data_IF_823774194459
#
_entry.id   IF_823774194459
#
_cell.length_a   1.000
_cell.length_b   1.000
_cell.length_c   1.000
_cell.angle_alpha   90.00
_cell.angle_beta   90.00
_cell.angle_gamma   90.00
#
_symmetry.space_group_name_H-M   'P 1'
#
loop_
_entity.id
_entity.type
_entity.pdbx_description
1 polymer ?
#
# COMPACT_ATOMS: atom_id res chain seq x y z
N UNK A 1 128.42 27.07 -39.96
CA UNK A 1 126.98 27.61 -40.15
C UNK A 1 125.70 26.54 -39.72
N UNK A 2 126.45 24.99 -40.08
CA UNK A 2 124.95 24.24 -40.05
C UNK A 2 124.79 24.16 -38.41
N UNK A 3 125.56 24.01 -37.27
CA UNK A 3 125.07 23.31 -36.22
C UNK A 3 123.54 24.32 -35.60
N UNK A 4 124.31 25.78 -35.89
CA UNK A 4 123.28 26.62 -35.78
C UNK A 4 122.12 26.54 -36.26
N UNK A 5 121.91 26.38 -37.63
CA UNK A 5 120.39 26.02 -37.98
C UNK A 5 119.36 24.64 -37.77
N UNK A 6 120.46 23.70 -37.41
CA UNK A 6 119.40 22.57 -36.63
C UNK A 6 119.02 22.88 -35.62
N UNK A 7 120.13 23.68 -34.25
CA UNK A 7 119.34 24.12 -33.27
C UNK A 7 118.17 24.95 -33.25
N UNK A 8 118.47 25.62 -34.04
CA UNK A 8 116.78 26.95 -34.52
C UNK A 8 115.86 26.15 -35.09
N UNK A 9 116.11 24.93 -35.80
CA UNK A 9 114.68 23.95 -36.26
C UNK A 9 114.29 23.30 -34.92
N UNK A 10 115.20 22.91 -34.62
CA UNK A 10 114.83 21.79 -33.09
C UNK A 10 114.06 22.72 -31.69
N UNK A 11 114.20 24.12 -31.83
CA UNK A 11 113.71 25.22 -30.88
C UNK A 11 112.30 25.46 -31.58
N UNK A 12 112.14 25.50 -33.17
CA UNK A 12 111.03 25.77 -33.62
C UNK A 12 110.27 24.54 -33.37
N UNK A 13 110.42 23.28 -33.09
CA UNK A 13 109.39 22.26 -33.47
C UNK A 13 109.47 22.12 -31.96
N UNK A 14 110.21 22.47 -31.00
CA UNK A 14 110.02 21.91 -29.45
C UNK A 14 108.82 23.03 -29.05
N UNK A 15 109.12 24.08 -29.66
CA UNK A 15 108.13 25.51 -29.25
C UNK A 15 106.79 24.93 -30.12
N UNK A 16 106.60 24.25 -31.17
CA UNK A 16 104.96 24.09 -31.85
C UNK A 16 104.59 22.40 -31.11
N UNK A 17 105.75 21.50 -30.33
CA UNK A 17 104.68 20.35 -29.76
C UNK A 17 104.34 20.95 -28.27
N UNK A 18 105.31 22.21 -27.76
CA UNK A 18 104.68 22.51 -26.48
C UNK A 18 103.64 23.59 -26.90
N UNK A 19 102.92 24.49 -28.15
CA UNK A 19 102.03 24.68 -28.55
C UNK A 19 100.87 23.88 -28.66
N UNK A 20 100.82 22.92 -28.54
CA UNK A 20 100.04 21.24 -29.57
C UNK A 20 99.83 21.00 -27.91
N UNK A 21 100.57 20.72 -27.11
CA UNK A 21 100.45 20.10 -25.57
C UNK A 21 99.74 21.16 -24.88
N UNK A 22 100.20 22.36 -24.90
CA UNK A 22 99.06 23.17 -24.39
C UNK A 22 97.80 23.40 -24.27
N UNK A 23 97.22 23.14 -26.45
CA UNK A 23 95.99 23.75 -27.15
C UNK A 23 95.02 22.39 -26.55
N UNK A 24 95.83 20.97 -26.51
CA UNK A 24 95.09 20.09 -26.31
C UNK A 24 94.85 19.69 -24.50
N UNK A 25 96.00 20.05 -23.48
CA UNK A 25 95.44 20.36 -22.15
C UNK A 25 94.12 21.27 -22.32
N UNK A 26 93.76 22.39 -22.59
CA UNK A 26 93.01 23.31 -22.61
C UNK A 26 91.23 22.72 -23.09
N UNK A 27 91.57 21.99 -24.52
CA UNK A 27 90.70 21.42 -24.82
C UNK A 27 90.20 20.29 -24.19
N UNK A 28 90.87 19.09 -23.54
CA UNK A 28 90.60 18.62 -22.33
C UNK A 28 89.68 18.94 -21.19
N UNK A 29 90.35 20.17 -20.63
CA UNK A 29 90.08 20.81 -19.26
C UNK A 29 88.51 21.10 -19.74
N UNK A 30 88.66 21.87 -20.93
CA UNK A 30 87.00 22.11 -21.57
C UNK A 30 86.21 20.84 -21.04
N UNK A 31 86.79 20.18 -22.03
CA UNK A 31 85.85 18.76 -22.35
C UNK A 31 85.36 18.11 -21.11
N UNK A 32 86.13 18.11 -19.98
CA UNK A 32 85.89 17.67 -18.46
C UNK A 32 85.05 18.52 -17.59
N UNK A 33 84.86 19.79 -17.64
CA UNK A 33 83.87 20.99 -17.55
C UNK A 33 82.77 20.75 -18.19
N UNK A 34 82.81 20.66 -19.28
CA UNK A 34 81.26 20.45 -20.42
C UNK A 34 80.84 18.65 -19.67
N UNK A 35 81.91 17.82 -18.88
CA UNK A 35 81.06 16.63 -18.79
C UNK A 35 80.68 16.59 -17.89
N UNK A 36 81.17 17.37 -16.67
CA UNK A 36 80.74 17.68 -15.39
C UNK A 36 79.38 18.11 -15.04
N UNK A 37 79.37 19.47 -16.12
CA UNK A 37 78.45 20.23 -16.50
C UNK A 37 76.61 19.12 -17.00
N UNK A 38 77.06 18.26 -17.57
CA UNK A 38 75.75 17.73 -18.10
C UNK A 38 75.74 16.58 -16.88
N UNK A 39 76.89 15.85 -15.94
CA UNK A 39 76.70 15.00 -15.30
C UNK A 39 75.83 15.77 -13.83
N UNK A 40 76.32 17.27 -13.74
CA UNK A 40 74.81 17.49 -12.50
C UNK A 40 73.49 18.02 -13.10
N UNK A 41 73.54 18.31 -14.53
CA UNK A 41 72.54 18.57 -15.19
C UNK A 41 71.61 16.77 -14.82
N UNK A 42 71.90 16.21 -15.34
CA UNK A 42 71.44 15.01 -15.58
C UNK A 42 71.38 14.34 -14.04
N UNK A 43 71.85 14.38 -13.02
CA UNK A 43 71.66 14.35 -11.25
C UNK A 43 70.67 15.10 -11.31
N UNK A 44 70.42 16.27 -11.49
CA UNK A 44 68.97 16.92 -11.11
C UNK A 44 67.71 16.62 -12.04
N UNK A 45 67.92 16.59 -12.81
CA UNK A 45 66.76 15.89 -13.66
C UNK A 45 66.27 14.26 -13.08
N UNK A 46 67.00 13.57 -12.57
CA UNK A 46 66.88 12.38 -11.95
C UNK A 46 66.45 12.75 -10.50
N UNK A 47 66.85 13.33 -9.90
CA UNK A 47 66.17 13.49 -8.47
C UNK A 47 64.44 14.50 -8.84
N UNK A 48 64.45 14.99 -9.83
CA UNK A 48 63.59 15.48 -10.24
C UNK A 48 62.64 14.39 -10.59
N UNK A 49 62.83 13.14 -11.41
CA UNK A 49 62.06 12.60 -11.70
C UNK A 49 61.47 11.35 -10.66
N UNK A 50 62.41 11.00 -9.57
CA UNK A 50 62.32 10.39 -8.64
C UNK A 50 61.25 10.83 -7.83
N UNK A 51 60.96 12.49 -7.50
CA UNK A 51 60.10 12.71 -6.78
C UNK A 51 58.75 12.80 -7.60
N UNK A 52 59.41 12.96 -8.83
CA UNK A 52 57.63 12.91 -9.39
C UNK A 52 57.00 11.76 -9.68
N UNK A 53 57.60 10.70 -9.65
CA UNK A 53 57.52 9.44 -9.34
C UNK A 53 57.03 8.70 -8.28
N UNK A 54 57.16 9.26 -7.23
CA UNK A 54 57.08 9.22 -5.89
C UNK A 54 55.56 9.78 -5.30
N UNK A 55 55.23 11.13 -5.75
CA UNK A 55 54.27 11.35 -5.73
C UNK A 55 52.77 11.02 -6.95
N UNK A 56 53.53 10.49 -7.63
CA UNK A 56 52.22 9.43 -8.43
C UNK A 56 52.25 8.75 -8.16
N UNK A 57 52.91 7.51 -7.45
CA UNK A 57 52.44 6.40 -6.91
C UNK A 57 51.75 6.70 -5.72
N UNK A 58 51.90 7.96 -4.62
CA UNK A 58 51.42 8.27 -3.70
C UNK A 58 49.70 8.67 -4.19
N UNK A 59 49.65 9.30 -5.48
CA UNK A 59 48.09 10.04 -6.06
C UNK A 59 47.52 8.22 -6.46
N UNK A 60 48.46 7.80 -7.42
CA UNK A 60 47.66 6.49 -7.63
C UNK A 60 47.06 5.45 -6.74
N UNK A 61 47.85 5.32 -5.25
CA UNK A 61 47.22 4.84 -4.27
C UNK A 61 45.88 5.49 -3.40
N UNK A 62 45.80 6.53 -3.52
CA UNK A 62 45.06 7.51 -2.98
C UNK A 62 43.49 7.38 -3.84
N UNK A 63 43.61 7.39 -5.47
CA UNK A 63 42.71 6.97 -6.05
C UNK A 63 42.51 5.64 -6.63
N UNK A 64 43.26 4.64 -6.29
CA UNK A 64 42.47 3.42 -6.08
C UNK A 64 41.83 2.79 -4.70
N UNK A 65 41.93 3.45 -3.27
CA UNK A 65 41.17 3.53 -2.36
C UNK A 65 40.06 4.16 -2.57
N UNK A 66 39.95 5.42 -3.06
CA UNK A 66 39.08 6.22 -3.82
C UNK A 66 37.77 4.94 -4.49
N UNK A 67 38.43 4.63 -5.64
CA UNK A 67 37.32 3.41 -6.15
C UNK A 67 36.75 2.26 -5.41
N UNK A 68 37.57 1.87 -4.42
CA UNK A 68 37.51 0.77 -3.53
C UNK A 68 36.03 1.00 -2.87
N UNK A 69 36.09 2.28 -2.06
CA UNK A 69 34.73 2.92 -1.66
C UNK A 69 34.06 3.31 -2.34
N UNK A 70 33.82 4.16 -3.50
CA UNK A 70 32.94 4.25 -3.95
C UNK A 70 32.28 3.01 -4.94
N UNK A 71 33.01 1.84 -5.30
CA UNK A 71 32.69 0.45 -5.62
C UNK A 71 31.47 -0.43 -4.24
N UNK A 72 32.48 -0.24 -3.07
CA UNK A 72 31.32 -0.61 -2.16
C UNK A 72 30.51 0.37 -1.96
N UNK A 73 30.24 1.41 -1.88
CA UNK A 73 28.95 1.89 -1.53
C UNK A 73 27.71 1.97 -2.81
N UNK A 74 28.85 2.07 -4.16
CA UNK A 74 28.02 1.04 -5.44
C UNK A 74 27.33 0.35 -4.64
N UNK A 75 27.63 -0.83 -4.48
CA UNK A 75 26.91 -2.39 -4.01
C UNK A 75 25.96 -2.18 -2.53
N UNK A 76 26.51 -1.66 -2.04
CA UNK A 76 25.41 -0.96 -1.33
C UNK A 76 24.31 -0.72 -1.51
N UNK A 77 24.14 0.36 -2.06
CA UNK A 77 23.16 1.25 -3.08
C UNK A 77 22.29 0.14 -3.89
N UNK A 78 23.07 -0.43 -4.62
CA UNK A 78 22.41 -2.04 -5.77
C UNK A 78 21.68 -2.72 -4.69
N UNK A 79 21.89 -3.05 -3.79
CA UNK A 79 21.47 -3.96 -2.46
C UNK A 79 19.84 -3.40 -2.19
N UNK A 80 20.19 -2.13 -1.75
CA UNK A 80 18.89 -1.40 -1.03
C UNK A 80 18.02 -1.20 -1.99
N UNK A 81 18.36 -0.94 -3.58
CA UNK A 81 18.00 -1.03 -4.44
C UNK A 81 16.55 -2.48 -4.82
N UNK A 82 17.30 -3.36 -5.51
CA UNK A 82 17.04 -4.73 -5.29
C UNK A 82 15.66 -4.64 -4.02
N UNK A 83 16.19 -5.03 -2.52
CA UNK A 83 15.56 -4.96 -1.30
C UNK A 83 14.00 -3.90 -1.42
N UNK A 84 14.18 -2.53 -1.98
CA UNK A 84 13.20 -1.98 -2.29
C UNK A 84 11.97 -2.50 -3.45
N UNK A 85 12.50 -2.84 -4.78
CA UNK A 85 11.86 -2.99 -5.50
C UNK A 85 11.26 -4.65 -5.22
N UNK A 86 11.63 -5.61 -4.54
CA UNK A 86 11.12 -6.48 -3.63
C UNK A 86 10.39 -6.32 -3.10
N UNK A 87 10.27 -5.14 -2.05
CA UNK A 87 9.19 -5.19 -1.13
C UNK A 87 7.97 -4.18 -1.96
N UNK A 88 8.20 -3.54 -2.95
CA UNK A 88 7.02 -2.99 -3.61
C UNK A 88 6.24 -3.68 -4.79
N UNK A 89 7.41 -4.31 -5.55
CA UNK A 89 6.58 -5.64 -5.77
C UNK A 89 5.73 -6.82 -4.75
N UNK A 90 5.81 -6.67 -3.31
CA UNK A 90 5.06 -7.20 -2.64
C UNK A 90 3.47 -6.57 -1.98
N UNK A 91 4.21 -5.36 -1.64
CA UNK A 91 3.06 -4.29 -1.49
C UNK A 91 1.83 -4.43 -2.79
N UNK A 92 2.83 -4.38 -3.72
CA UNK A 92 1.59 -4.27 -4.75
C UNK A 92 0.65 -5.59 -5.02
N UNK A 93 1.32 -6.73 -5.01
CA UNK A 93 0.20 -7.91 -4.91
C UNK A 93 -0.80 -7.72 -3.78
N UNK A 94 -0.19 -7.34 -2.50
CA UNK A 94 -1.00 -7.28 -1.32
C UNK A 94 -2.06 -6.38 -1.64
N UNK A 95 -2.09 -5.32 -2.41
CA UNK A 95 -2.83 -4.16 -3.03
C UNK A 95 -4.04 -4.52 -3.81
N UNK A 96 -3.78 -5.76 -4.65
CA UNK A 96 -4.41 -6.18 -5.36
C UNK A 96 -5.36 -7.15 -4.71
N UNK A 97 -4.89 -7.98 -3.72
CA UNK A 97 -5.65 -8.88 -3.17
C UNK A 97 -6.77 -8.19 -2.32
N UNK A 98 -6.23 -6.91 -1.52
CA UNK A 98 -7.14 -6.03 -1.18
C UNK A 98 -8.01 -5.33 -1.93
N UNK A 99 -7.64 -5.35 -2.96
CA UNK A 99 -9.22 -4.88 -4.31
C UNK A 99 -9.87 -5.57 -4.27
N UNK A 100 -9.44 -7.10 -4.60
CA UNK A 100 -10.34 -8.31 -4.83
C UNK A 100 -11.02 -8.35 -3.54
N UNK A 101 -10.88 -8.38 -3.02
CA UNK A 101 -11.58 -8.82 -1.25
C UNK A 101 -12.38 -7.47 -1.38
N UNK A 102 -12.16 -6.33 -1.35
CA UNK A 102 -13.24 -5.13 -1.27
C UNK A 102 -14.07 -5.17 -2.33
N UNK A 103 -13.96 -5.49 -3.23
CA UNK A 103 -14.90 -5.91 -4.41
C UNK A 103 -15.77 -7.13 -4.23
N UNK A 104 -15.61 -8.57 -3.82
CA UNK A 104 -16.59 -9.04 -3.42
C UNK A 104 -16.95 -8.80 -2.33
N UNK A 105 -16.79 -8.26 -1.19
CA UNK A 105 -17.45 -7.59 -0.08
C UNK A 105 -18.68 -6.28 -0.84
N UNK A 106 -18.45 -5.61 -1.33
CA UNK A 106 -19.10 -4.75 -2.12
C UNK A 106 -20.45 -5.16 -2.72
N UNK A 107 -19.43 -6.57 -3.63
CA UNK A 107 -21.03 -7.02 -4.33
C UNK A 107 -22.20 -7.96 -3.01
N UNK A 108 -21.44 -8.58 -2.37
CA UNK A 108 -21.98 -9.34 -1.02
C UNK A 108 -23.16 -8.11 -0.47
N UNK A 109 -22.36 -6.92 -0.24
CA UNK A 109 -23.05 -5.65 0.86
C UNK A 109 -24.41 -5.59 -0.30
N UNK A 110 -24.13 -5.08 -1.66
CA UNK A 110 -25.46 -4.75 -2.84
C UNK A 110 -26.22 -5.91 -2.70
N UNK A 111 -26.19 -7.41 -2.36
CA UNK A 111 -27.16 -8.29 -2.78
C UNK A 111 -27.58 -8.08 -1.27
N UNK A 112 -27.27 -8.12 -0.02
CA UNK A 112 -27.87 -8.07 1.17
C UNK A 112 -28.60 -6.58 1.52
N UNK A 113 -28.09 -5.43 0.64
CA UNK A 113 -29.35 -4.41 0.71
C UNK A 113 -30.47 -5.20 0.02
N UNK A 114 -30.46 -5.19 -0.97
CA UNK A 114 -31.19 -5.93 -2.12
C UNK A 114 -32.19 -6.58 -1.23
N UNK A 115 -31.95 -7.62 -0.94
CA UNK A 115 -33.02 -8.91 -0.11
C UNK A 115 -33.19 -8.04 1.37
N UNK A 116 -32.75 -7.27 1.73
CA UNK A 116 -33.50 -6.45 2.81
C UNK A 116 -34.61 -5.71 2.10
N UNK A 117 -34.24 -4.86 1.09
CA UNK A 117 -35.01 -3.91 0.42
C UNK A 117 -36.63 -4.61 0.03
N UNK A 118 -35.96 -6.13 -0.74
CA UNK A 118 -37.54 -6.92 -1.15
C UNK A 118 -38.29 -7.29 -0.01
N UNK A 119 -37.42 -7.90 1.65
CA UNK A 119 -38.01 -8.05 2.30
C UNK A 119 -39.05 -7.01 3.14
N UNK A 120 -38.98 -5.98 3.18
CA UNK A 120 -39.33 -4.66 3.54
C UNK A 120 -40.80 -4.27 2.55
N UNK A 121 -40.57 -4.53 1.12
CA UNK A 121 -41.50 -4.22 0.53
C UNK A 121 -42.45 -5.37 0.58
N UNK A 122 -42.14 -6.41 1.12
CA UNK A 122 -43.14 -7.74 1.02
C UNK A 122 -43.88 -7.70 2.09
N UNK A 123 -43.19 -7.22 3.79
CA UNK A 123 -43.95 -7.14 4.71
C UNK A 123 -44.84 -6.08 4.44
N UNK A 124 -44.56 -5.00 3.53
CA UNK A 124 -45.69 -3.91 3.50
C UNK A 124 -46.78 -4.05 2.43
N UNK A 125 -46.75 -5.09 1.45
CA UNK A 125 -47.56 -5.81 0.55
C UNK A 125 -48.58 -6.62 1.98
N UNK A 126 -47.81 -7.74 2.31
CA UNK A 126 -48.90 -8.02 3.45
C UNK A 126 -49.46 -7.32 4.05
N UNK A 127 -49.02 -6.52 4.83
CA UNK A 127 -49.38 -5.73 5.88
C UNK A 127 -50.74 -4.69 5.21
N UNK A 128 -50.90 -4.12 3.58
CA UNK A 128 -51.50 -3.64 2.93
C UNK A 128 -52.66 -4.65 2.59
N UNK A 129 -52.38 -6.25 2.68
CA UNK A 129 -53.40 -7.22 2.42
C UNK A 129 -54.24 -8.03 3.84
N UNK A 130 -53.56 -7.56 4.48
CA UNK A 130 -54.27 -7.85 5.91
C UNK A 130 -55.04 -6.44 5.90
N UNK A 131 -54.43 -5.43 6.02
CA UNK A 131 -55.52 -4.14 6.27
C UNK A 131 -57.02 -3.98 5.30
N UNK A 132 -56.32 -4.58 4.10
CA UNK A 132 -58.15 -4.67 2.97
C UNK A 132 -58.86 -5.97 3.29
N UNK A 133 -58.24 -6.86 3.81
CA UNK A 133 -59.30 -8.16 4.32
C UNK A 133 -60.18 -8.17 5.66
N UNK A 134 -58.98 -7.18 6.59
CA UNK A 134 -59.88 -6.65 7.77
C UNK A 134 -61.12 -5.79 7.29
N UNK A 135 -60.60 -4.84 6.63
CA UNK A 135 -61.99 -3.66 6.35
C UNK A 135 -63.18 -4.23 5.36
N UNK A 136 -63.06 -5.61 5.15
CA UNK A 136 -63.40 -5.77 4.04
C UNK A 136 -64.58 -6.99 5.23
N UNK A 137 -63.75 -7.55 5.47
CA UNK A 137 -64.30 -8.24 6.87
C UNK A 137 -65.53 -7.57 7.78
N UNK A 138 -65.20 -6.63 8.07
CA UNK A 138 -65.68 -5.26 9.39
C UNK A 138 -66.92 -4.94 8.22
N UNK A 139 -66.64 -4.22 7.17
CA UNK A 139 -67.88 -3.75 5.81
C UNK A 139 -68.66 -5.00 5.59
N UNK A 140 -68.50 -6.18 5.80
CA UNK A 140 -69.38 -7.26 5.28
C UNK A 140 -70.42 -8.16 6.63
N UNK A 141 -69.57 -7.82 7.86
CA UNK A 141 -69.67 -8.84 9.28
C UNK A 141 -70.75 -9.51 9.42
N UNK A 142 -71.97 -8.35 8.86
CA UNK A 142 -73.37 -8.94 8.89
C UNK A 142 -73.70 -9.38 7.91
N UNK A 143 -73.05 -9.74 6.81
CA UNK A 143 -73.24 -11.23 5.87
C UNK A 143 -72.36 -12.55 6.61
N UNK A 144 -71.96 -12.57 7.68
CA UNK A 144 -71.12 -13.48 8.33
C UNK A 144 -72.14 -14.62 9.30
N UNK A 145 -71.83 -15.64 9.19
CA UNK A 145 -72.06 -16.76 10.18
C UNK A 145 -72.06 -16.24 11.95
N UNK A 146 -70.59 -15.62 11.61
CA UNK A 146 -70.11 -14.74 12.74
C UNK A 146 -71.13 -13.95 12.99
N UNK A 147 -71.71 -13.32 12.27
CA UNK A 147 -72.97 -11.94 12.85
C UNK A 147 -74.30 -12.77 13.22
N UNK A 148 -74.74 -13.80 12.83
CA UNK A 148 -75.62 -14.60 13.00
C UNK A 148 -75.40 -15.04 14.49
N UNK A 149 -74.74 -15.33 14.97
CA UNK A 149 -74.21 -16.27 15.98
C UNK A 149 -74.17 -14.76 17.13
N UNK A 150 -73.62 -14.06 16.81
CA UNK A 150 -73.36 -12.83 17.97
C UNK A 150 -75.00 -12.42 17.97
N UNK A 151 -75.72 -11.61 16.76
CA UNK A 151 -77.14 -11.30 17.12
C UNK A 151 -78.17 -12.20 17.17
N UNK A 152 -78.22 -13.36 17.37
CA UNK A 152 -78.81 -14.74 18.46
C UNK A 152 -78.99 -14.70 19.58
N UNK A 153 -77.03 -14.27 19.74
CA UNK A 153 -76.89 -14.33 21.33
C UNK A 153 -77.36 -13.40 22.16
N UNK A 154 -77.50 -12.21 21.35
CA UNK A 154 -77.83 -10.84 22.12
C UNK A 154 -79.29 -10.44 22.13
N UNK A 155 -79.82 -10.58 20.97
CA UNK A 155 -81.84 -11.05 21.18
C UNK A 155 -81.77 -12.17 22.04
N UNK A 156 -81.31 -13.10 22.72
CA UNK A 156 -81.49 -13.91 23.68
C UNK A 156 -81.37 -13.46 24.98
N UNK A 157 -80.13 -12.85 25.56
CA UNK A 157 -79.96 -12.06 26.32
C UNK A 157 -81.24 -10.74 26.59
N UNK A 158 -81.69 -10.17 25.48
CA UNK A 158 -82.63 -8.79 25.57
C UNK A 158 -83.42 -9.63 25.83
N UNK A 159 -84.21 -11.02 25.31
CA UNK A 159 -85.00 -11.59 26.01
C UNK A 159 -85.33 -11.79 27.22
N UNK A 160 -83.89 -12.73 28.34
CA UNK A 160 -84.19 -12.39 29.55
C UNK A 160 -84.31 -11.37 30.32
N UNK A 161 -83.79 -10.94 29.65
CA UNK A 161 -83.91 -9.02 30.45
C UNK A 161 -85.26 -8.40 30.67
N UNK A 162 -86.11 -8.68 29.53
CA UNK A 162 -87.68 -8.85 29.55
C UNK A 162 -88.08 -9.64 30.18
N UNK A 163 -88.29 -11.21 30.35
CA UNK A 163 -88.68 -12.09 31.15
C UNK A 163 -88.82 -11.87 31.72
N UNK A 164 -87.05 -11.39 32.67
CA UNK A 164 -87.36 -10.81 34.21
C UNK A 164 -87.45 -9.40 34.79
N UNK A 165 -87.93 -8.79 34.03
CA UNK A 165 -88.67 -7.68 34.40
C UNK A 165 -90.11 -7.48 34.20
N UNK A 166 -90.91 -8.75 33.00
CA UNK A 166 -92.10 -8.88 33.55
C UNK A 166 -92.79 -9.54 34.67
N UNK A 167 -91.52 -10.36 35.49
CA UNK A 167 -91.72 -11.63 36.50
C UNK A 167 -91.60 -10.55 37.95
N UNK A 168 -90.60 -9.37 37.45
CA UNK A 168 -90.84 -8.04 38.53
C UNK A 168 -91.69 -7.58 38.61
N UNK A 169 -92.34 -6.77 37.39
CA UNK A 169 -93.15 -5.90 37.37
C UNK A 169 -94.90 -6.00 37.28
N UNK A 170 -94.91 -7.10 37.00
CA UNK A 170 -96.17 -7.71 36.90
C UNK A 170 -96.10 -9.50 37.50
N UNK A 171 -96.31 -10.00 38.76
CA UNK A 171 -95.82 -11.13 39.23
C UNK A 171 -97.37 -11.99 39.23
N UNK A 172 -98.40 -11.58 38.56
CA UNK A 172 -99.92 -11.95 38.39
C UNK A 172 -99.99 -12.33 37.07
N UNK A 173 -98.71 -12.12 36.02
CA UNK A 173 -98.45 -12.97 34.86
C UNK A 173 -97.32 -14.19 35.22
N UNK A 174 -97.93 -15.48 34.21
CA UNK A 174 -97.65 -16.35 34.33
C UNK A 174 -96.24 -16.93 33.50
N UNK A 175 -95.09 -16.01 33.50
CA UNK A 175 -93.76 -16.21 32.52
C UNK A 175 -93.37 -17.43 32.31
N UNK A 176 -93.72 -18.69 33.15
CA UNK A 176 -93.34 -20.11 32.69
C UNK A 176 -93.03 -20.47 31.81
N UNK A 177 -94.44 -20.61 30.74
CA UNK A 177 -94.45 -20.69 29.51
C UNK A 177 -93.34 -20.06 27.98
N UNK A 178 -93.36 -18.57 28.68
CA UNK A 178 -92.43 -17.80 28.37
C UNK A 178 -90.91 -17.74 27.73
N UNK A 179 -90.78 -18.34 28.99
CA UNK A 179 -89.60 -18.93 29.62
C UNK A 179 -88.96 -20.00 29.43
N UNK A 180 -89.79 -21.28 29.32
CA UNK A 180 -89.90 -22.11 28.23
C UNK A 180 -89.36 -22.05 26.78
N UNK A 181 -90.30 -21.00 26.21
CA UNK A 181 -90.30 -20.67 24.81
C UNK A 181 -88.93 -20.39 24.56
N UNK A 182 -88.64 -19.59 25.58
CA UNK A 182 -87.40 -18.21 25.16
C UNK A 182 -86.22 -19.15 26.23
N UNK A 183 -85.35 -19.60 26.18
CA UNK A 183 -84.61 -20.07 27.10
C UNK A 183 -82.97 -18.74 26.98
N UNK A 184 -82.40 -18.99 28.38
CA UNK A 184 -81.39 -18.37 28.21
C UNK A 184 -80.11 -18.61 27.28
N UNK A 185 -79.42 -17.87 26.63
CA UNK A 185 -78.20 -18.20 26.03
C UNK A 185 -77.18 -18.92 26.66
N UNK A 186 -76.66 -19.92 26.23
CA UNK A 186 -76.30 -21.04 26.26
C UNK A 186 -74.64 -20.47 26.32
N UNK A 187 -73.96 -20.65 28.00
CA UNK A 187 -73.11 -20.11 28.48
C UNK A 187 -71.68 -20.49 27.63
N UNK A 188 -71.79 -21.19 26.80
CA UNK A 188 -70.65 -22.36 26.32
C UNK A 188 -70.06 -21.95 24.83
N UNK A 189 -69.39 -21.20 24.34
CA UNK A 189 -68.47 -21.50 23.78
C UNK A 189 -67.04 -22.21 23.44
N UNK A 190 -67.67 -23.59 24.50
CA UNK A 190 -66.36 -24.45 24.43
C UNK A 190 -66.50 -24.90 23.42
N UNK A 191 -65.01 -24.76 22.87
CA UNK A 191 -64.62 -25.30 21.29
C UNK A 191 -64.45 -26.80 21.42
N UNK A 192 -65.72 -27.57 20.68
CA UNK A 192 -65.16 -28.41 20.39
C UNK A 192 -63.64 -28.68 19.32
N UNK A 193 -62.70 -28.86 19.55
CA UNK A 193 -60.96 -28.55 18.84
C UNK A 193 -60.82 -30.63 18.10
#
# INVERSE_FOLDING_TARGET
MKVLGEFRTRMQEQRKLVAQSSKADKEHQQAMEGLKAALESARTAYEQMEADLKESDSNLLNMTKQLDNANAAQKVAAEALEAANIEKSRLLEEAKSREEEVSSLRKELADAEKAKQEAEDGKKDVEAKLANAEADFVANFHNTEAYSNFADYFARVGQQEVLTALRNDHPEFNVKDLEARFPPPDADGEEDS
#
